data_IF_464886608721
#
_entry.id   IF_464886608721
#
_cell.length_a   1.000
_cell.length_b   1.000
_cell.length_c   1.000
_cell.angle_alpha   90.00
_cell.angle_beta   90.00
_cell.angle_gamma   90.00
#
_symmetry.space_group_name_H-M   'P 1'
#
loop_
_entity.id
_entity.type
_entity.pdbx_description
1 polymer ?
#
# COMPACT_ATOMS: atom_id res chain seq x y z
N UNK A 1 -1.25 -38.20 61.03
CA UNK A 1 -1.48 -36.94 60.09
C UNK A 1 -1.07 -37.17 58.77
N UNK A 2 -2.11 -38.04 57.91
CA UNK A 2 -1.06 -37.97 56.18
C UNK A 2 -2.08 -37.39 55.81
N UNK A 3 -2.54 -36.03 54.94
CA UNK A 3 -2.99 -35.60 54.35
C UNK A 3 -2.89 -35.99 53.07
N UNK A 4 -3.83 -37.33 52.43
CA UNK A 4 -3.30 -37.81 50.66
C UNK A 4 -4.03 -36.43 49.75
N UNK A 5 -2.99 -36.05 49.01
CA UNK A 5 -3.44 -35.01 48.13
C UNK A 5 -3.86 -35.57 46.71
N UNK A 6 -5.49 -35.64 46.59
CA UNK A 6 -6.55 -35.49 45.52
C UNK A 6 -5.91 -34.32 44.81
N UNK A 7 -4.94 -34.75 43.92
CA UNK A 7 -4.57 -34.24 42.67
C UNK A 7 -5.34 -34.41 41.04
N UNK A 8 -6.45 -33.79 40.80
CA UNK A 8 -7.67 -34.11 40.09
C UNK A 8 -6.72 -34.13 38.51
N UNK A 9 -6.74 -35.46 38.40
CA UNK A 9 -5.85 -35.30 36.63
C UNK A 9 -6.20 -34.36 35.34
N UNK A 10 -7.83 -34.42 35.52
CA UNK A 10 -8.78 -33.79 34.42
C UNK A 10 -8.20 -32.37 34.39
N UNK A 11 -7.98 -31.51 35.31
CA UNK A 11 -7.73 -30.03 35.58
C UNK A 11 -6.10 -29.73 34.35
N UNK A 12 -5.66 -30.37 34.60
CA UNK A 12 -3.89 -30.14 34.09
C UNK A 12 -4.52 -30.56 33.10
N UNK A 13 -5.51 -31.29 31.75
CA UNK A 13 -5.66 -31.72 30.49
C UNK A 13 -6.00 -30.49 29.69
N UNK A 14 -6.92 -29.65 30.88
CA UNK A 14 -7.50 -28.66 30.51
C UNK A 14 -6.91 -27.60 29.69
N UNK A 15 -6.16 -27.51 31.02
CA UNK A 15 -4.56 -26.34 30.99
C UNK A 15 -3.73 -26.36 29.62
N UNK A 16 -3.67 -27.93 29.57
CA UNK A 16 -2.68 -27.72 28.72
C UNK A 16 -3.07 -27.44 27.04
N UNK A 17 -4.64 -28.07 26.79
CA UNK A 17 -4.93 -27.60 25.87
C UNK A 17 -5.39 -26.45 25.72
N UNK A 18 -5.23 -25.38 26.37
CA UNK A 18 -5.87 -24.19 26.49
C UNK A 18 -4.35 -23.22 26.33
N UNK A 19 -3.40 -23.84 26.71
CA UNK A 19 -2.67 -23.35 26.32
C UNK A 19 -1.55 -23.69 25.02
N UNK A 20 -2.26 -24.38 24.56
CA UNK A 20 -1.74 -24.87 22.96
C UNK A 20 -2.87 -24.05 21.90
N UNK A 21 -4.03 -23.43 22.48
CA UNK A 21 -4.82 -22.78 21.82
C UNK A 21 -4.10 -21.31 21.61
N UNK A 22 -3.89 -21.17 22.45
CA UNK A 22 -3.63 -19.47 22.69
C UNK A 22 -1.76 -19.20 22.05
N UNK A 23 -1.26 -20.09 21.79
CA UNK A 23 0.28 -20.28 21.16
C UNK A 23 -0.08 -19.96 19.94
N UNK A 24 -0.70 -20.49 19.15
CA UNK A 24 -1.06 -20.54 17.86
C UNK A 24 -1.92 -19.25 17.16
N UNK A 25 -1.86 -18.56 18.09
CA UNK A 25 -2.28 -16.87 16.94
C UNK A 25 -1.84 -16.08 16.85
N UNK A 26 -0.48 -15.55 17.24
CA UNK A 26 0.37 -14.73 16.82
C UNK A 26 0.67 -14.57 15.83
N UNK A 27 0.36 -14.47 14.64
CA UNK A 27 0.66 -13.50 13.54
C UNK A 27 0.94 -12.02 13.22
N UNK A 28 2.18 -11.79 13.95
CA UNK A 28 2.77 -11.04 13.45
C UNK A 28 2.78 -10.51 11.98
N UNK A 29 1.69 -9.82 11.24
CA UNK A 29 1.76 -9.20 9.89
C UNK A 29 3.52 -8.30 10.05
N UNK A 30 3.71 -8.51 9.55
CA UNK A 30 5.62 -7.74 9.34
C UNK A 30 4.69 -6.93 8.62
N UNK A 31 4.72 -5.11 8.76
CA UNK A 31 4.71 -4.20 7.45
C UNK A 31 4.96 -4.39 6.54
N UNK A 32 4.19 -4.35 5.53
CA UNK A 32 4.88 -4.45 3.92
C UNK A 32 6.30 -3.52 3.99
N UNK A 33 7.33 -3.79 3.32
CA UNK A 33 8.54 -3.29 3.23
C UNK A 33 8.16 -1.84 2.26
N UNK A 34 8.82 -0.73 2.85
CA UNK A 34 8.25 0.50 1.95
C UNK A 34 9.12 0.53 0.48
N UNK A 35 7.81 0.50 0.07
CA UNK A 35 8.76 0.65 -1.29
C UNK A 35 8.93 2.19 -2.16
N UNK A 36 10.13 2.52 -2.11
CA UNK A 36 10.45 3.39 -3.22
C UNK A 36 11.04 3.81 -4.50
N UNK A 37 10.38 4.20 -5.28
CA UNK A 37 10.95 3.89 -7.22
C UNK A 37 11.17 5.64 -6.95
N UNK A 38 12.15 5.37 -7.84
CA UNK A 38 12.27 6.88 -8.70
C UNK A 38 11.23 7.02 -10.22
N UNK A 39 10.73 7.83 -10.27
CA UNK A 39 9.53 8.18 -11.69
C UNK A 39 10.01 9.14 -12.55
N UNK A 40 10.18 10.49 -12.18
CA UNK A 40 10.60 11.47 -13.23
C UNK A 40 10.86 12.84 -12.08
N UNK A 41 11.28 14.04 -13.15
CA UNK A 41 11.79 15.44 -12.45
C UNK A 41 10.72 16.12 -12.11
N UNK A 42 10.59 16.22 -10.78
CA UNK A 42 9.11 17.85 -10.35
C UNK A 42 7.92 16.69 -10.54
N UNK A 43 8.04 16.19 -9.77
CA UNK A 43 6.56 15.45 -8.91
C UNK A 43 5.88 16.27 -8.16
N UNK A 44 4.42 16.20 -8.60
CA UNK A 44 3.57 17.36 -7.64
C UNK A 44 2.25 15.88 -7.65
N UNK A 45 1.16 16.36 -7.53
CA UNK A 45 0.08 15.62 -7.08
C UNK A 45 -0.47 14.04 -8.17
N UNK A 46 -1.11 13.21 -7.29
CA UNK A 46 -1.45 12.09 -7.48
C UNK A 46 -2.68 12.10 -7.77
N UNK A 47 -3.20 10.76 -8.34
CA UNK A 47 -4.46 10.86 -8.65
C UNK A 47 -4.41 8.81 -8.40
N UNK A 48 -5.72 8.47 -7.73
CA UNK A 48 -5.31 6.86 -7.57
C UNK A 48 -7.00 6.94 -8.12
N UNK A 49 -7.12 5.22 -9.05
CA UNK A 49 -8.86 4.73 -9.77
C UNK A 49 -8.12 3.53 -9.15
N UNK A 50 -9.31 2.82 -8.40
CA UNK A 50 -9.37 1.75 -8.09
C UNK A 50 -9.97 0.78 -9.16
N UNK A 51 -10.83 1.54 -10.10
CA UNK A 51 -11.58 0.94 -11.09
C UNK A 51 -9.90 0.40 -12.25
N UNK A 52 -9.64 1.17 -12.70
CA UNK A 52 -8.22 0.94 -13.27
C UNK A 52 -7.20 0.76 -12.68
N UNK A 53 -7.13 0.20 -11.49
CA UNK A 53 -6.37 -0.40 -10.09
C UNK A 53 -4.86 0.61 -10.95
N UNK A 54 -4.66 1.88 -10.75
CA UNK A 54 -3.61 2.76 -11.27
C UNK A 54 -3.81 4.17 -10.27
N UNK A 55 -2.21 4.39 -10.34
CA UNK A 55 -1.80 5.40 -10.27
C UNK A 55 -1.49 6.29 -10.89
N UNK A 56 -1.67 7.31 -10.60
CA UNK A 56 -0.92 8.73 -11.92
C UNK A 56 -0.42 9.94 -11.03
N UNK A 57 0.95 10.15 -11.53
CA UNK A 57 1.56 11.03 -10.62
C UNK A 57 1.59 12.20 -11.96
N UNK A 58 1.09 13.72 -11.74
CA UNK A 58 1.81 14.54 -12.32
C UNK A 58 3.20 15.16 -12.43
N UNK A 59 4.22 15.28 -13.45
CA UNK A 59 5.61 15.98 -13.22
C UNK A 59 5.71 17.17 -14.41
N UNK A 60 5.90 17.88 -13.85
CA UNK A 60 6.08 18.97 -14.55
C UNK A 60 7.64 18.96 -15.61
N UNK A 61 8.42 18.14 -15.21
CA UNK A 61 10.17 17.80 -15.84
C UNK A 61 10.60 18.98 -15.27
N UNK A 62 11.85 19.31 -16.13
CA UNK A 62 12.70 20.47 -15.62
C UNK A 62 11.85 21.80 -15.99
N UNK A 63 12.31 22.55 -15.11
CA UNK A 63 11.82 24.13 -15.34
C UNK A 63 12.20 24.75 -16.37
N UNK A 64 14.00 24.39 -16.71
CA UNK A 64 14.57 25.20 -17.75
C UNK A 64 14.67 24.55 -18.95
N UNK A 65 14.92 23.14 -18.68
CA UNK A 65 15.08 22.56 -19.97
C UNK A 65 14.03 21.99 -20.53
N UNK A 66 12.56 21.54 -20.18
CA UNK A 66 11.30 20.56 -20.85
C UNK A 66 10.09 21.94 -21.10
N UNK A 67 9.77 21.74 -22.15
CA UNK A 67 8.67 22.69 -22.39
C UNK A 67 7.54 21.15 -22.48
N UNK A 68 6.47 21.57 -21.97
CA UNK A 68 5.05 20.63 -21.52
C UNK A 68 5.52 19.85 -19.63
N UNK A 69 4.58 19.19 -19.98
CA UNK A 69 5.40 18.05 -18.66
C UNK A 69 4.48 16.52 -18.99
N UNK A 70 4.88 15.58 -18.33
CA UNK A 70 4.36 14.64 -18.24
C UNK A 70 3.75 13.64 -17.15
N UNK A 71 2.08 13.28 -17.60
CA UNK A 71 1.54 12.33 -16.41
C UNK A 71 1.98 10.45 -16.58
N UNK A 72 2.75 10.40 -15.80
CA UNK A 72 2.96 8.60 -15.48
C UNK A 72 1.65 8.19 -15.11
N UNK A 73 1.24 7.00 -15.49
CA UNK A 73 0.58 5.93 -15.00
C UNK A 73 1.38 4.95 -14.50
N UNK A 74 1.15 4.78 -13.41
CA UNK A 74 1.85 3.52 -12.86
C UNK A 74 1.11 2.54 -12.28
N UNK A 75 1.87 1.29 -11.65
CA UNK A 75 1.57 0.64 -11.17
C UNK A 75 1.08 0.55 -9.47
N UNK A 76 0.23 0.34 -8.81
CA UNK A 76 -0.19 0.99 -7.53
C UNK A 76 0.96 -0.32 -6.19
N UNK A 77 1.07 -1.30 -6.95
CA UNK A 77 1.94 -2.44 -6.09
C UNK A 77 3.56 -1.78 -6.22
N UNK A 78 3.87 -1.74 -7.86
CA UNK A 78 5.08 -1.75 -7.62
C UNK A 78 5.80 -0.65 -8.47
N UNK A 79 4.91 0.20 -8.40
CA UNK A 79 5.49 1.83 -8.66
C UNK A 79 6.04 1.91 -10.44
N UNK A 80 5.62 0.61 -10.73
CA UNK A 80 6.44 0.48 -12.28
C UNK A 80 5.49 1.43 -13.01
N UNK A 81 6.25 2.30 -13.89
CA UNK A 81 5.54 3.33 -15.34
C UNK A 81 4.68 2.49 -16.25
N UNK A 82 3.73 2.07 -16.07
CA UNK A 82 3.26 1.24 -17.06
C UNK A 82 2.39 2.21 -18.66
N UNK A 83 2.73 3.68 -17.74
CA UNK A 83 1.96 4.65 -19.31
C UNK A 83 2.77 6.07 -19.04
N UNK A 84 3.17 6.66 -20.20
CA UNK A 84 3.76 7.81 -20.28
C UNK A 84 2.91 8.97 -21.06
N UNK A 85 2.14 10.22 -20.47
CA UNK A 85 0.98 10.56 -21.39
C UNK A 85 1.97 12.45 -21.56
N UNK A 86 2.45 12.49 -22.46
CA UNK A 86 2.95 14.11 -22.68
C UNK A 86 1.79 14.95 -22.82
N UNK A 87 2.04 16.32 -22.40
CA UNK A 87 1.45 17.25 -21.99
C UNK A 87 1.97 18.38 -22.78
N UNK A 88 1.56 19.19 -23.47
CA UNK A 88 1.96 20.64 -23.86
C UNK A 88 2.48 21.80 -23.08
N UNK A 89 1.22 21.84 -21.31
CA UNK A 89 1.28 22.49 -20.33
C UNK A 89 1.64 21.37 -18.91
N UNK A 90 2.75 21.93 -18.43
CA UNK A 90 2.93 21.53 -17.12
C UNK A 90 1.68 21.14 -15.96
N UNK A 91 1.91 19.71 -15.98
CA UNK A 91 0.73 19.46 -14.80
C UNK A 91 1.23 19.59 -13.63
N UNK A 92 0.45 20.03 -12.71
CA UNK A 92 0.62 20.00 -11.11
C UNK A 92 -0.33 19.46 -9.92
N UNK A 93 -1.43 20.32 -10.23
CA UNK A 93 -2.67 19.30 -9.31
C UNK A 93 -3.08 18.21 -9.82
N UNK A 94 -3.68 17.55 -9.29
CA UNK A 94 -4.39 15.84 -9.82
C UNK A 94 -4.93 15.76 -9.12
N UNK A 95 -6.10 15.44 -10.13
CA UNK A 95 -8.03 14.92 -9.06
C UNK A 95 -8.12 14.16 -10.13
N UNK A 96 -9.19 13.12 -9.98
CA UNK A 96 -10.21 12.12 -10.75
C UNK A 96 -11.54 12.08 -10.24
N UNK A 97 -11.81 12.41 -11.37
CA UNK A 97 -13.51 11.95 -11.27
C UNK A 97 -13.90 10.55 -11.22
N UNK A 98 -14.13 9.74 -10.30
CA UNK A 98 -14.54 8.38 -10.28
C UNK A 98 -15.87 7.66 -11.09
N UNK A 99 -16.68 8.66 -11.00
CA UNK A 99 -17.79 8.48 -12.06
C UNK A 99 -17.37 8.31 -13.36
N UNK A 100 -17.04 9.25 -13.86
CA UNK A 100 -16.32 9.16 -15.31
C UNK A 100 -14.98 8.76 -15.82
N UNK A 101 -14.44 8.21 -14.69
CA UNK A 101 -12.57 7.69 -15.02
C UNK A 101 -11.67 8.98 -15.69
N UNK A 102 -12.32 10.66 -15.45
CA UNK A 102 -11.58 11.62 -16.32
C UNK A 102 -10.52 12.20 -15.09
N UNK A 103 -9.22 12.31 -15.78
CA UNK A 103 -8.38 13.02 -14.75
C UNK A 103 -8.52 14.19 -14.80
N UNK A 104 -8.10 15.21 -13.99
CA UNK A 104 -8.39 16.51 -14.01
C UNK A 104 -6.41 17.33 -13.34
N UNK A 105 -5.63 17.59 -14.62
CA UNK A 105 -4.65 18.35 -14.11
C UNK A 105 -4.87 19.94 -14.30
#
# INVERSE_FOLDING_TARGET
MSLRHFAAPRLRHSLLFTSLLLAGSFSAHAADEMLRKAVGKGAYEMAYSQQENALWVATSQSRSLDKGGIVYRLDPTTLDVTQIIHNDLKPFGAAINHATGTLWF
#
